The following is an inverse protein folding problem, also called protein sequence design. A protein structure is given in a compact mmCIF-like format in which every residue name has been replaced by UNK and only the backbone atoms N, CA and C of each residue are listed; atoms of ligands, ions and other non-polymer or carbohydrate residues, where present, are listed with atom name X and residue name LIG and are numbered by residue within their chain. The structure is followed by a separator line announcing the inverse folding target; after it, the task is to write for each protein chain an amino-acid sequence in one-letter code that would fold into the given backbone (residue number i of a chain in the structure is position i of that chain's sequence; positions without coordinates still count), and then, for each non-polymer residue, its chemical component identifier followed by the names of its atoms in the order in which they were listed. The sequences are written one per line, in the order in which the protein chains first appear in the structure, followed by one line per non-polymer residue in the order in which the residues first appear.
data_IF_238552775649
#
_entry.id   IF_238552775649
#
_cell.length_a   1.000
_cell.length_b   1.000
_cell.length_c   1.000
_cell.angle_alpha   90.00
_cell.angle_beta   90.00
_cell.angle_gamma   90.00
#
_symmetry.space_group_name_H-M   'P 1'
#
loop_
_entity.id
_entity.type
_entity.pdbx_description
1 polymer ?
#
# COMPACT_ATOMS: atom_id res chain seq x y z
N UNK A 1 -1.01 -18.64 3.81
CA UNK A 1 -1.10 -18.29 4.87
C UNK A 1 -1.75 -17.84 5.99
N UNK A 2 -1.60 -17.47 7.17
CA UNK A 2 -2.51 -16.74 8.52
C UNK A 2 -2.55 -15.47 7.66
N UNK A 3 -3.64 -14.74 7.69
CA UNK A 3 -3.92 -13.30 7.85
C UNK A 3 -3.59 -12.45 9.04
N UNK A 4 -3.26 -11.00 9.33
CA UNK A 4 -2.92 -9.95 10.28
C UNK A 4 -4.46 -10.18 10.79
N UNK A 5 -3.82 -9.63 12.05
CA UNK A 5 -5.63 -9.33 12.89
C UNK A 5 -5.55 -7.79 13.38
N UNK A 6 -6.66 -7.55 13.63
CA UNK A 6 -6.83 -5.67 13.44
C UNK A 6 -5.86 -5.50 14.29
N UNK A 7 -5.35 -5.92 15.97
CA UNK A 7 -4.79 -5.92 16.57
C UNK A 7 -3.21 -5.28 15.96
N UNK A 8 -3.13 -6.12 14.81
CA UNK A 8 -2.06 -5.83 14.16
C UNK A 8 -1.84 -4.29 13.30
N UNK A 9 -3.19 -3.90 12.68
CA UNK A 9 -3.31 -2.79 12.15
C UNK A 9 -3.10 -1.67 13.15
N UNK A 10 -4.10 -1.98 14.37
CA UNK A 10 -4.25 -0.83 15.34
C UNK A 10 -3.23 0.04 15.48
N UNK A 11 -1.82 -0.29 14.93
CA UNK A 11 -0.83 0.50 15.80
C UNK A 11 -0.77 1.73 14.76
N UNK A 12 0.32 2.77 15.85
CA UNK A 12 0.55 4.16 14.81
C UNK A 12 0.96 3.21 13.65
N UNK A 13 1.19 4.66 12.91
CA UNK A 13 1.13 4.57 11.22
C UNK A 13 2.98 3.98 10.78
N UNK A 14 3.53 4.79 11.50
CA UNK A 14 5.62 4.43 11.31
C UNK A 14 5.71 3.04 11.84
N UNK A 15 5.29 2.91 12.94
CA UNK A 15 5.27 0.90 14.00
C UNK A 15 4.62 0.28 12.71
N UNK A 16 3.59 0.47 12.29
CA UNK A 16 2.69 -0.11 11.23
C UNK A 16 3.24 -0.12 9.93
N UNK A 17 3.85 0.65 9.05
CA UNK A 17 4.65 1.07 7.90
C UNK A 17 5.72 -0.09 8.35
N UNK A 18 6.69 0.17 9.12
CA UNK A 18 7.63 -0.84 9.11
C UNK A 18 7.40 -2.33 9.80
N UNK A 19 6.34 -2.67 10.18
CA UNK A 19 5.86 -3.74 10.67
C UNK A 19 5.25 -4.30 8.83
N UNK A 20 4.38 -3.95 8.03
CA UNK A 20 4.03 -4.59 6.80
C UNK A 20 5.10 -4.47 6.00
N UNK A 21 6.29 -4.62 6.15
CA UNK A 21 7.68 -5.07 5.66
C UNK A 21 7.77 -6.50 5.75
N UNK A 22 7.57 -7.39 4.38
CA UNK A 22 7.95 -8.64 4.37
C UNK A 22 6.85 -9.44 4.91
N UNK A 23 5.27 -8.74 4.83
CA UNK A 23 4.14 -9.06 5.08
C UNK A 23 3.44 -9.06 3.58
N UNK A 24 2.27 -10.15 3.05
CA UNK A 24 1.92 -10.52 1.68
C UNK A 24 0.50 -9.85 1.40
N UNK A 25 0.72 -8.50 0.67
CA UNK A 25 -0.74 -8.29 0.19
C UNK A 25 -1.12 -9.38 -1.12
N UNK A 26 -2.74 -9.92 -0.83
CA UNK A 26 -3.24 -10.20 -1.79
C UNK A 26 -4.57 -10.20 -2.30
N UNK A 27 -4.73 -10.41 -3.65
CA UNK A 27 -6.10 -9.87 -4.19
C UNK A 27 -6.62 -11.06 -4.82
N UNK A 28 -7.85 -11.68 -4.86
CA UNK A 28 -8.44 -12.76 -5.51
C UNK A 28 -9.42 -12.20 -6.42
N UNK A 29 -9.19 -12.60 -7.67
CA UNK A 29 -9.91 -12.00 -8.75
C UNK A 29 -11.16 -12.84 -8.92
N UNK A 30 -12.70 -12.08 -9.38
CA UNK A 30 -13.50 -12.75 -9.55
C UNK A 30 -13.77 -14.13 -10.44
N UNK A 31 -12.58 -14.42 -10.80
CA UNK A 31 -12.51 -15.38 -11.46
C UNK A 31 -11.95 -16.74 -10.79
N UNK A 32 -11.50 -16.33 -9.46
CA UNK A 32 -10.67 -17.05 -8.47
C UNK A 32 -8.94 -17.08 -8.46
N UNK A 33 -8.68 -16.40 -9.54
CA UNK A 33 -7.28 -16.01 -9.33
C UNK A 33 -6.44 -15.04 -8.38
N UNK A 34 -5.36 -16.12 -7.84
CA UNK A 34 -4.36 -14.69 -6.30
C UNK A 34 -3.68 -13.99 -7.31
N UNK A 35 -3.37 -13.34 -7.14
CA UNK A 35 -2.47 -12.03 -7.20
C UNK A 35 -1.97 -12.08 -5.57
N UNK A 36 -0.41 -12.25 -5.67
CA UNK A 36 0.27 -11.80 -4.01
C UNK A 36 1.71 -11.45 -4.44
N UNK A 37 1.53 -10.20 -3.72
CA UNK A 37 2.80 -9.88 -3.60
C UNK A 37 3.88 -9.54 -2.16
N UNK A 38 4.74 -9.79 -1.96
CA UNK A 38 5.78 -9.05 -0.50
C UNK A 38 5.91 -7.65 -0.30
N UNK A 39 5.07 -7.25 0.67
CA UNK A 39 5.52 -5.69 0.75
C UNK A 39 7.09 -5.29 1.16
N UNK A 40 7.59 -4.52 0.13
CA UNK A 40 9.23 -3.83 -0.04
C UNK A 40 9.15 -2.50 0.87
N UNK A 41 8.54 -1.28 0.46
CA UNK A 41 8.34 -0.24 0.25
C UNK A 41 7.24 0.19 0.81
N UNK A 42 7.10 0.88 1.83
CA UNK A 42 5.68 1.61 2.41
C UNK A 42 6.33 2.93 2.68
N UNK A 43 5.22 3.81 3.41
CA UNK A 43 5.32 5.34 3.47
C UNK A 43 3.99 5.64 4.54
N UNK A 44 4.84 6.16 5.94
CA UNK A 44 3.48 6.77 6.43
C UNK A 44 2.99 7.91 6.65
N UNK A 45 2.01 8.08 7.22
CA UNK A 45 0.78 9.12 6.83
C UNK A 45 0.37 9.53 8.16
N UNK A 46 0.57 10.40 9.06
CA UNK A 46 -0.04 11.04 10.54
C UNK A 46 -1.33 11.75 10.23
N UNK A 47 -1.54 11.28 9.22
CA UNK A 47 -3.10 12.15 9.47
C UNK A 47 -3.33 13.67 9.87
N UNK A 48 -3.99 14.28 10.57
CA UNK A 48 -4.69 15.29 10.44
C UNK A 48 -3.31 16.61 10.91
N UNK A 49 -2.22 16.22 11.34
CA UNK A 49 -1.47 16.95 11.87
C UNK A 49 0.10 16.83 10.20
N UNK A 50 -0.45 15.46 9.27
CA UNK A 50 0.75 15.95 8.48
C UNK A 50 0.43 16.57 7.30
N UNK A 51 1.00 17.28 6.74
CA UNK A 51 0.58 18.17 5.41
C UNK A 51 0.80 17.56 4.33
N UNK A 52 1.10 16.15 4.32
CA UNK A 52 1.06 15.10 3.16
C UNK A 52 0.09 14.13 2.65
N UNK A 53 -1.08 14.33 3.90
CA UNK A 53 -1.57 13.13 4.20
C UNK A 53 -2.92 14.12 3.31
N UNK A 54 -4.74 13.36 2.97
CA UNK A 54 -5.46 14.03 2.36
C UNK A 54 -6.24 14.42 3.42
N UNK A 55 -5.78 14.04 4.64
CA UNK A 55 -6.66 13.97 6.42
C UNK A 55 -6.16 15.62 7.03
N UNK A 56 -5.29 16.09 6.43
CA UNK A 56 -4.52 17.60 6.46
C UNK A 56 -5.57 18.32 7.23
N UNK A 57 -5.15 18.79 8.48
CA UNK A 57 -6.49 20.06 9.00
C UNK A 57 -7.61 19.51 9.42
N UNK A 58 -7.49 18.05 9.74
CA UNK A 58 -9.04 17.43 10.05
C UNK A 58 -9.89 17.03 8.39
N UNK A 59 -9.26 17.56 7.16
CA UNK A 59 -10.20 17.50 6.37
C UNK A 59 -10.48 16.17 6.11
N UNK A 60 -12.24 15.84 6.06
CA UNK A 60 -12.83 15.05 5.92
C UNK A 60 -14.17 14.99 4.63
N UNK A 61 -13.77 14.31 3.58
CA UNK A 61 -14.61 14.30 2.32
C UNK A 61 -15.20 12.77 1.88
N UNK A 62 -15.56 12.76 1.22
CA UNK A 62 -16.59 11.27 0.44
C UNK A 62 -15.13 10.51 -0.27
N UNK A 63 -13.96 11.46 -0.60
CA UNK A 63 -12.35 10.61 -0.51
C UNK A 63 -12.04 10.19 -0.11
N UNK A 64 -12.31 11.00 1.00
CA UNK A 64 -11.29 10.32 2.47
C UNK A 64 -11.81 9.84 3.49
N UNK A 65 -13.18 9.54 3.43
CA UNK A 65 -14.08 8.69 4.48
C UNK A 65 -13.44 7.41 4.77
N UNK A 66 -13.11 6.46 4.41
CA UNK A 66 -12.50 5.22 4.60
C UNK A 66 -11.29 5.36 5.48
N UNK A 67 -10.52 6.43 5.53
CA UNK A 67 -9.22 6.73 6.28
C UNK A 67 -9.69 7.28 7.94
N UNK A 68 -11.15 7.31 7.95
CA UNK A 68 -12.07 7.74 9.44
C UNK A 68 -12.36 6.24 10.01
N UNK A 69 -12.39 5.41 9.64
CA UNK A 69 -12.66 4.12 9.64
C UNK A 69 -11.87 3.30 10.50
N UNK A 70 -12.27 1.45 10.96
CA UNK A 70 -11.13 1.02 11.54
C UNK A 70 -10.03 0.87 11.27
N UNK A 71 -8.61 0.24 11.90
CA UNK A 71 -7.48 0.26 11.48
C UNK A 71 -7.75 -1.19 10.83
N UNK A 72 -6.73 -1.63 9.10
CA UNK A 72 -6.88 -2.27 8.43
C UNK A 72 -7.84 -2.79 7.81
N UNK A 73 -8.25 -0.98 7.11
CA UNK A 73 -9.11 -1.21 6.38
C UNK A 73 -8.40 -0.64 4.85
N UNK A 74 -8.49 -0.71 3.97
CA UNK A 74 -8.32 -0.25 2.72
C UNK A 74 -8.93 1.41 2.53
N UNK A 75 -7.88 2.36 2.50
CA UNK A 75 -8.26 3.23 1.47
C UNK A 75 -7.42 3.44 0.22
N UNK A 76 -8.30 3.26 -0.61
CA UNK A 76 -8.11 3.46 -2.04
C UNK A 76 -8.00 4.46 -2.76
N UNK A 77 -7.52 5.11 -3.39
CA UNK A 77 -7.68 6.85 -3.73
C UNK A 77 -7.21 6.87 -5.68
N UNK A 78 -8.05 7.60 -6.30
CA UNK A 78 -7.62 7.42 -7.97
C UNK A 78 -6.21 9.05 -7.59
N UNK A 79 -5.96 9.13 -8.63
CA UNK A 79 -4.97 10.05 -8.39
C UNK A 79 -4.52 10.58 -10.12
N UNK A 80 -4.10 11.62 -10.36
CA UNK A 80 -4.43 12.36 -11.65
C UNK A 80 -5.02 11.87 -13.01
N UNK A 81 -6.10 10.93 -12.50
CA UNK A 81 -7.08 10.82 -13.52
C UNK A 81 -6.91 9.00 -14.15
N UNK A 82 -6.00 8.97 -14.08
CA UNK A 82 -5.03 7.74 -14.51
C UNK A 82 -4.56 6.38 -13.62
N UNK A 83 -4.24 6.77 -12.17
CA UNK A 83 -3.80 5.65 -11.20
C UNK A 83 -4.67 5.83 -9.91
N UNK A 84 -4.12 4.26 -9.06
CA UNK A 84 -4.33 4.00 -7.93
C UNK A 84 -3.81 3.68 -7.33
N UNK A 85 -4.15 4.49 -5.60
CA UNK A 85 -3.18 4.24 -5.26
C UNK A 85 -3.54 2.84 -3.69
N UNK A 86 -3.07 2.24 -2.76
CA UNK A 86 -3.74 1.42 -2.06
C UNK A 86 -3.06 1.45 -0.66
N UNK A 87 -3.41 2.14 0.17
CA UNK A 87 -3.46 2.32 1.82
C UNK A 87 -3.84 1.25 2.76
N UNK A 88 -2.95 1.12 4.31
CA UNK A 88 -4.23 0.40 5.07
C UNK A 88 -4.32 1.56 6.16
N UNK A 89 -5.52 1.64 6.70
CA UNK A 89 -5.69 2.43 7.35
C UNK A 89 -5.32 1.92 9.06
N UNK A 90 -4.52 3.02 9.38
CA UNK A 90 -3.71 2.78 10.87
C UNK A 90 -4.77 3.14 12.06
N UNK A 91 -4.22 2.99 13.85
CA UNK A 91 -4.67 3.22 14.87
C UNK A 91 -6.32 2.81 14.85
N UNK A 92 -7.35 3.61 14.75
CA UNK A 92 -8.73 3.16 14.84
C UNK A 92 -9.45 4.45 14.68
N UNK A 93 -10.83 4.27 14.60
CA UNK A 93 -11.65 4.79 14.04
C UNK A 93 -11.69 6.66 14.49
N UNK A 94 -11.42 7.44 13.74
CA UNK A 94 -11.50 8.87 14.01
C UNK A 94 -10.36 9.35 14.15
N UNK A 95 -8.85 8.53 14.03
CA UNK A 95 -7.90 8.98 13.38
C UNK A 95 -7.49 8.35 12.57
N UNK A 96 -7.46 9.57 11.17
CA UNK A 96 -7.06 9.59 10.09
C UNK A 96 -5.74 9.06 9.59
N UNK A 97 -5.32 8.13 10.01
CA UNK A 97 -3.93 7.65 10.09
C UNK A 97 -3.62 6.21 8.85
N UNK A 98 -2.80 6.25 8.46
CA UNK A 98 -2.52 5.22 7.19
C UNK A 98 -1.13 5.20 6.65
N UNK A 99 -0.91 3.82 6.32
CA UNK A 99 0.27 3.45 5.57
C UNK A 99 0.26 3.63 3.89
N UNK A 100 0.71 3.59 3.05
CA UNK A 100 0.85 3.48 1.88
C UNK A 100 1.81 2.46 1.32
N UNK A 101 1.03 1.40 0.75
CA UNK A 101 2.06 0.28 0.31
C UNK A 101 2.36 0.88 -1.28
N UNK A 102 3.74 0.56 -1.01
CA UNK A 102 4.59 1.98 -2.17
C UNK A 102 4.69 0.53 -3.83
N UNK A 103 5.31 -0.39 -2.86
CA UNK A 103 6.27 -1.42 -3.95
C UNK A 103 6.19 -2.60 -3.24
N UNK A 104 5.90 -3.98 -4.20
CA UNK A 104 5.69 -5.31 -4.05
C UNK A 104 6.68 -5.97 -4.62
N UNK A 105 7.41 -7.13 -3.86
CA UNK A 105 7.97 -8.31 -5.06
C UNK A 105 7.16 -9.34 -5.43
N UNK A 106 6.44 -9.46 -6.74
CA UNK A 106 5.11 -10.36 -6.96
C UNK A 106 6.20 -11.87 -6.59
N UNK A 107 4.78 -12.86 -6.20
CA UNK A 107 5.19 -13.64 -5.76
C UNK A 107 4.03 -14.84 -6.52
N UNK A 108 3.06 -14.49 -6.75
CA UNK A 108 2.13 -15.27 -7.08
C UNK A 108 1.01 -14.34 -8.56
N UNK A 109 0.57 -14.82 -9.57
CA UNK A 109 -0.04 -14.52 -10.92
C UNK A 109 0.56 -13.77 -11.09
N UNK A 110 1.95 -13.58 -11.36
CA UNK A 110 3.01 -13.09 -12.30
C UNK A 110 2.35 -12.88 -14.30
N UNK A 111 1.65 -13.44 -14.30
CA UNK A 111 1.50 -13.61 -15.68
C UNK A 111 0.17 -12.49 -16.12
N UNK A 112 -0.69 -12.61 -14.78
CA UNK A 112 -1.84 -12.00 -14.35
C UNK A 112 -1.59 -10.54 -14.83
N UNK A 113 -0.38 -10.52 -13.61
CA UNK A 113 -0.04 -8.95 -13.50
C UNK A 113 0.61 -8.58 -14.88
N UNK A 114 1.38 -9.10 -15.58
CA UNK A 114 1.98 -8.72 -16.83
C UNK A 114 0.63 -8.31 -17.39
N UNK A 115 -0.57 -9.23 -17.78
CA UNK A 115 -0.91 -8.77 -18.70
C UNK A 115 -1.67 -7.41 -18.61
N UNK A 116 -2.16 -6.90 -16.94
CA UNK A 116 -2.85 -6.18 -16.47
C UNK A 116 -1.97 -4.80 -16.62
N UNK A 117 -0.81 -4.80 -16.91
CA UNK A 117 0.44 -3.83 -16.78
C UNK A 117 0.72 -3.52 -18.40
N UNK A 118 0.74 -4.62 -18.89
CA UNK A 118 0.83 -4.36 -20.62
C UNK A 118 -0.04 -3.41 -21.21
N UNK A 119 -1.75 -3.30 -20.95
CA UNK A 119 -2.72 -2.52 -21.03
C UNK A 119 -2.84 -2.94 -22.45
N UNK A 120 -3.32 -2.26 -23.45
CA UNK A 120 -3.80 -2.28 -24.86
C UNK A 120 -2.55 -2.49 -25.76
N UNK A 121 -1.19 -2.16 -25.92
CA UNK A 121 -0.44 -2.43 -26.63
C UNK A 121 0.46 -3.13 -25.75
N UNK A 122 1.02 -4.62 -26.36
CA UNK A 122 1.90 -5.04 -25.52
C UNK A 122 3.28 -4.85 -26.00
N UNK A 123 3.85 -4.66 -24.68
CA UNK A 123 5.16 -3.97 -24.66
C UNK A 123 6.26 -5.07 -24.42
N UNK A 124 7.32 -4.68 -24.80
CA UNK A 124 8.01 -5.90 -24.82
C UNK A 124 8.36 -6.57 -23.07
N UNK A 125 8.37 -7.52 -23.01
CA UNK A 125 8.10 -8.38 -21.23
C UNK A 125 8.36 -7.58 -20.74
N UNK A 126 7.42 -6.95 -19.52
CA UNK A 126 8.04 -6.35 -18.41
C UNK A 126 8.82 -7.68 -17.47
N UNK A 127 10.07 -7.13 -17.12
CA UNK A 127 10.70 -7.82 -15.94
C UNK A 127 9.91 -7.94 -14.62
N UNK A 128 10.04 -8.94 -14.37
CA UNK A 128 8.96 -9.18 -12.78
C UNK A 128 9.21 -7.66 -11.54
N UNK A 129 10.88 -7.41 -11.58
CA UNK A 129 10.92 -6.21 -10.95
C UNK A 129 10.55 -4.59 -11.28
N UNK A 130 9.87 -4.60 -12.93
CA UNK A 130 8.99 -3.69 -12.93
C UNK A 130 7.81 -3.66 -12.73
N UNK A 131 7.46 -5.07 -12.27
CA UNK A 131 5.19 -5.12 -12.33
C UNK A 131 5.12 -4.21 -11.31
N UNK A 132 5.70 -4.09 -10.13
CA UNK A 132 4.76 -3.53 -8.72
C UNK A 132 5.97 -2.50 -8.22
N UNK A 133 6.48 -2.49 -8.91
CA UNK A 133 7.74 -0.90 -8.43
C UNK A 133 7.16 0.18 -8.18
N UNK A 134 6.72 0.69 -7.55
CA UNK A 134 5.65 1.74 -7.43
C UNK A 134 3.96 1.50 -7.08
N UNK A 135 3.71 2.81 -6.58
CA UNK A 135 1.79 2.41 -6.17
C UNK A 135 1.23 2.44 -7.33
N UNK A 136 1.31 3.09 -8.34
CA UNK A 136 0.61 3.02 -9.34
C UNK A 136 0.92 1.80 -10.59
N UNK A 137 2.19 1.19 -10.13
CA UNK A 137 2.00 -0.16 -11.22
C UNK A 137 1.75 -0.97 -10.05
N UNK A 138 1.86 -1.52 -8.92
CA UNK A 138 1.59 -2.26 -8.20
C UNK A 138 -0.39 -2.24 -7.88
N UNK A 139 -0.99 -1.03 -7.90
CA UNK A 139 -2.34 -0.93 -8.22
C UNK A 139 -2.88 -1.85 -9.70
N UNK A 140 -1.98 -1.45 -10.70
CA UNK A 140 -2.58 -1.27 -12.00
C UNK A 140 -2.25 -2.95 -11.77
N UNK A 141 -0.99 -3.37 -11.82
CA UNK A 141 -0.88 -5.31 -11.60
C UNK A 141 -1.52 -5.78 -10.65
N UNK A 142 -2.14 -5.34 -9.59
CA UNK A 142 -2.94 -6.49 -9.32
C UNK A 142 -4.41 -6.04 -9.22
N UNK A 143 -4.81 -5.23 -10.27
CA UNK A 143 -6.32 -4.63 -10.58
C UNK A 143 -7.19 -3.92 -9.62
N UNK A 144 -6.29 -2.91 -8.51
CA UNK A 144 -6.92 -2.15 -7.56
C UNK A 144 -7.86 -1.17 -7.99
N UNK A 145 -8.58 -0.61 -7.95
CA UNK A 145 -9.47 0.30 -8.21
C UNK A 145 -10.42 0.85 -7.07
N UNK A 146 -11.14 1.98 -7.21
CA UNK A 146 -12.04 2.32 -5.66
C UNK A 146 -13.14 1.44 -5.88
N UNK A 147 -13.78 0.71 -6.21
CA UNK A 147 -14.36 -0.42 -5.72
C UNK A 147 -14.00 -1.40 -4.63
N UNK A 148 -12.64 -1.26 -4.45
CA UNK A 148 -11.93 -1.96 -3.31
C UNK A 148 -11.47 -0.84 -1.93
N UNK A 149 -12.25 0.12 -2.15
CA UNK A 149 -12.11 1.29 -1.12
C UNK A 149 -12.94 0.80 0.02
N UNK A 150 -12.30 1.08 1.32
CA UNK A 150 -13.29 0.71 2.52
C UNK A 150 -13.46 -0.81 2.85
N UNK A 151 -12.21 -1.76 1.57
CA UNK A 151 -12.17 -3.08 2.31
C UNK A 151 -11.92 -3.09 3.13
N UNK A 152 -12.24 -4.38 4.34
CA UNK A 152 -11.59 -4.99 5.42
C UNK A 152 -10.45 -5.94 4.61
N UNK A 153 -9.13 -5.50 5.21
CA UNK A 153 -7.71 -6.02 5.05
C UNK A 153 -7.69 -7.78 6.31
N UNK A 154 -8.89 -7.65 6.69
CA UNK A 154 -8.77 -8.61 7.97
C UNK A 154 -9.49 -9.76 7.76
N UNK A 155 -10.95 -9.72 7.39
CA UNK A 155 -11.83 -10.77 6.98
C UNK A 155 -12.29 -10.30 5.58
N UNK A 156 -12.07 -9.34 4.75
CA UNK A 156 -12.39 -9.36 3.37
C UNK A 156 -11.58 -10.54 2.24
N UNK A 157 -12.55 -10.79 1.20
CA UNK A 157 -12.70 -11.83 0.42
C UNK A 157 -11.56 -11.88 -0.67
N UNK A 158 -11.86 -10.69 -0.83
CA UNK A 158 -11.43 -10.59 -2.48
C UNK A 158 -9.67 -9.19 -2.24
N UNK A 159 -9.77 -8.75 -1.20
CA UNK A 159 -8.37 -8.20 -0.87
C UNK A 159 -8.26 -7.99 0.49
N UNK A 160 -6.42 -8.69 0.85
CA UNK A 160 -6.22 -8.69 2.44
C UNK A 160 -4.88 -8.62 2.65
N UNK A 161 -4.66 -8.80 3.70
CA UNK A 161 -2.63 -9.06 4.18
C UNK A 161 -2.37 -10.37 4.46
N UNK A 162 -1.98 -11.66 4.23
CA UNK A 162 -1.41 -12.66 4.61
C UNK A 162 0.05 -12.44 5.59
N UNK A 163 0.35 -12.87 6.82
CA UNK A 163 1.95 -12.88 7.30
C UNK A 163 2.57 -13.90 6.28
N UNK A 164 2.98 -12.25 6.56
CA UNK A 164 4.49 -12.90 5.90
C UNK A 164 5.83 -13.13 6.55
N UNK A 165 7.27 -13.22 6.08
CA UNK A 165 8.46 -12.97 7.11
C UNK A 165 8.96 -11.68 7.35
N UNK A 166 8.87 -11.48 8.88
CA UNK A 166 9.13 -9.94 9.39
C UNK A 166 10.80 -9.75 9.14
N UNK A 167 10.79 -8.71 8.47
CA UNK A 167 12.46 -7.47 8.28
C UNK A 167 12.59 -7.50 9.18
N UNK A 168 13.79 -8.18 9.74
CA UNK A 168 14.92 -7.89 10.99
C UNK A 168 14.75 -6.04 10.61
N UNK A 169 15.05 -5.24 12.17
CA UNK A 169 15.46 -3.98 11.86
C UNK A 169 16.66 -3.34 11.52
N UNK A 170 17.87 -4.07 11.07
CA UNK A 170 18.50 -3.61 9.90
C UNK A 170 18.59 -3.64 8.89
N UNK A 171 17.53 -4.12 8.75
CA UNK A 171 17.49 -4.80 6.63
C UNK A 171 16.49 -3.39 6.15
N UNK A 172 15.89 -2.46 7.13
CA UNK A 172 15.07 -2.00 7.10
C UNK A 172 15.85 -0.66 6.56
N UNK A 173 15.20 0.03 5.63
CA UNK A 173 15.93 1.52 5.57
C UNK A 173 14.81 2.49 5.45
N UNK A 174 15.40 3.51 6.36
CA UNK A 174 14.62 4.70 6.71
C UNK A 174 15.06 6.00 5.49
N UNK A 175 14.00 6.67 4.68
CA UNK A 175 13.81 8.11 4.27
C UNK A 175 12.78 8.85 3.87
N UNK A 176 13.13 9.96 3.23
CA UNK A 176 11.87 11.04 3.12
C UNK A 176 11.17 10.15 1.97
N UNK A 177 9.85 10.29 2.21
CA UNK A 177 8.79 10.16 1.28
C UNK A 177 8.21 10.81 -0.17
N UNK A 178 8.51 10.35 -1.16
CA UNK A 178 8.25 10.35 -2.93
C UNK A 178 7.13 11.11 -2.93
N UNK A 179 7.08 12.42 -3.98
CA UNK A 179 6.01 13.00 -4.76
C UNK A 179 4.92 13.86 -3.79
N UNK A 180 5.79 14.03 -2.56
CA UNK A 180 5.00 14.90 -1.58
C UNK A 180 5.69 16.75 -1.02
N UNK A 181 6.86 16.89 -2.47
CA UNK A 181 7.44 18.16 -2.27
C UNK A 181 6.49 19.22 -1.62
N UNK A 182 4.73 19.40 -2.24
CA UNK A 182 4.17 20.14 -1.40
C UNK A 182 3.86 20.56 -0.13
N UNK A 183 4.55 19.38 0.44
CA UNK A 183 4.11 19.26 2.20
C UNK A 183 5.31 19.90 2.81
N UNK A 184 6.20 20.92 2.17
CA UNK A 184 7.49 21.60 2.71
C UNK A 184 8.30 20.85 3.81
N UNK A 185 8.23 21.56 5.34
CA UNK A 185 8.91 20.55 6.32
C UNK A 185 8.86 19.12 6.25
N UNK A 186 7.50 19.10 5.75
CA UNK A 186 6.93 17.09 6.25
C UNK A 186 7.13 16.52 4.81
N UNK A 187 8.00 16.89 3.87
CA UNK A 187 8.85 16.19 2.56
C UNK A 187 10.04 15.60 2.95
N UNK A 188 10.90 16.49 4.35
CA UNK A 188 11.78 15.79 4.44
C UNK A 188 12.18 14.70 5.64
N UNK A 189 10.56 14.16 6.00
CA UNK A 189 10.90 13.54 7.15
C UNK A 189 10.77 12.21 6.76
N UNK A 190 11.42 11.46 7.83
CA UNK A 190 12.06 9.88 6.99
C UNK A 190 11.18 8.85 7.62
N UNK A 191 9.48 9.57 7.10
CA UNK A 191 8.27 8.76 7.11
C UNK A 191 8.31 7.58 5.42
N UNK A 192 9.45 7.39 5.07
CA UNK A 192 9.41 5.95 3.64
C UNK A 192 10.31 4.78 4.15
N UNK A 193 9.67 3.71 4.44
CA UNK A 193 10.63 2.52 4.95
C UNK A 193 10.46 1.61 3.85
N UNK A 194 11.99 0.68 3.24
CA UNK A 194 11.38 0.20 2.36
C UNK A 194 13.30 -0.95 2.78
N UNK A 195 13.03 -2.28 2.69
CA UNK A 195 13.66 -3.61 2.35
C UNK A 195 15.35 -3.40 1.65
N UNK A 196 15.77 -2.72 2.48
CA UNK A 196 17.58 -2.93 2.15
C UNK A 196 17.91 -3.98 0.84
N UNK A 197 18.31 -3.69 -0.14
CA UNK A 197 18.67 -4.48 -1.42
C UNK A 197 17.69 -4.92 -1.75
N UNK A 198 16.38 -4.54 -1.49
CA UNK A 198 15.56 -5.45 -2.67
C UNK A 198 15.09 -4.75 -3.69
N UNK A 199 15.39 -5.82 -5.22
CA UNK A 199 15.36 -4.76 -6.73
C UNK A 199 13.57 -4.37 -6.84
N UNK A 200 12.84 -5.04 -6.21
CA UNK A 200 11.69 -4.33 -6.27
C UNK A 200 10.98 -2.91 -5.66
N UNK A 201 11.96 -2.20 -5.09
CA UNK A 201 12.09 -0.82 -4.42
C UNK A 201 11.87 0.27 -5.17
N UNK A 202 11.01 1.08 -5.41
CA UNK A 202 10.53 1.82 -6.32
C UNK A 202 11.49 3.03 -6.36
#
# INVERSE_FOLDING_TARGET
MPRLTRRFHARDPVTLARALLGQVLVRVLDDGERLAGRIVETEAYLGVIDRAAHTYGGRRTPRTESMWGPAGHAYIYFLYGMHHCVNVVAQGPGEPTAVLIRALEPLEGLERMRAHRAGRRPKARLRDTDLCSGPAKLAQALALDRRLDGTDLVEGEHLFIERGRRVPAGNIVTGPRIGIAYAGDWALRPLRFHMHGNPHVS
#
